data_IF_774780127728
#
_entry.id   IF_774780127728
#
_cell.length_a   1.000
_cell.length_b   1.000
_cell.length_c   1.000
_cell.angle_alpha   90.00
_cell.angle_beta   90.00
_cell.angle_gamma   90.00
#
_symmetry.space_group_name_H-M   'P 1'
#
loop_
_entity.id
_entity.type
_entity.pdbx_description
1 polymer ?
#
# COMPACT_ATOMS: atom_id res chain seq x y z
N UNK A 1 -12.06 -33.58 -37.54
CA UNK A 1 -13.01 -32.30 -38.48
C UNK A 1 -13.76 -31.49 -37.30
N UNK A 2 -12.90 -30.17 -37.40
CA UNK A 2 -13.31 -29.23 -37.54
C UNK A 2 -14.68 -29.03 -36.69
N UNK A 3 -14.54 -27.30 -36.39
CA UNK A 3 -13.85 -26.04 -36.74
C UNK A 3 -14.03 -25.46 -35.82
N UNK A 4 -13.21 -23.84 -35.08
CA UNK A 4 -13.45 -22.95 -34.15
C UNK A 4 -14.68 -21.90 -34.82
N UNK A 5 -15.09 -21.29 -33.38
CA UNK A 5 -15.52 -19.56 -33.84
C UNK A 5 -15.03 -19.40 -32.88
N UNK A 6 -14.42 -18.23 -32.43
CA UNK A 6 -14.38 -16.92 -31.64
C UNK A 6 -15.32 -16.13 -32.22
N UNK A 7 -16.23 -15.09 -30.90
CA UNK A 7 -16.09 -13.62 -31.41
C UNK A 7 -16.07 -12.86 -30.27
N UNK A 8 -15.05 -11.73 -31.38
CA UNK A 8 -14.70 -10.64 -30.36
C UNK A 8 -15.47 -9.61 -30.03
N UNK A 9 -15.00 -9.65 -28.61
CA UNK A 9 -15.95 -8.53 -27.61
C UNK A 9 -14.95 -7.38 -28.03
N UNK A 10 -15.42 -6.21 -28.95
CA UNK A 10 -14.66 -4.61 -29.46
C UNK A 10 -14.99 -4.30 -27.62
N UNK A 11 -14.00 -3.24 -27.24
CA UNK A 11 -14.54 -2.60 -26.11
C UNK A 11 -13.73 -1.05 -26.44
N UNK A 12 -13.97 -0.41 -26.87
CA UNK A 12 -13.72 1.03 -26.84
C UNK A 12 -13.34 1.81 -25.37
N UNK A 13 -12.36 2.14 -25.24
CA UNK A 13 -12.03 2.98 -24.00
C UNK A 13 -12.73 4.57 -24.31
N UNK A 14 -13.56 4.42 -23.61
CA UNK A 14 -14.20 6.16 -23.62
C UNK A 14 -13.62 7.14 -22.46
N UNK A 15 -12.81 8.05 -23.46
CA UNK A 15 -11.97 9.44 -22.88
C UNK A 15 -12.18 9.94 -21.45
N UNK A 16 -11.55 9.65 -20.25
CA UNK A 16 -11.00 10.85 -19.81
C UNK A 16 -11.43 12.35 -19.46
N UNK A 17 -12.41 12.08 -18.25
CA UNK A 17 -12.69 13.56 -17.90
C UNK A 17 -11.98 14.41 -17.10
N UNK A 18 -11.30 15.14 -17.74
CA UNK A 18 -10.77 16.42 -17.06
C UNK A 18 -11.55 17.31 -16.50
N UNK A 19 -11.87 17.29 -15.22
CA UNK A 19 -12.49 17.90 -14.03
C UNK A 19 -11.45 19.11 -13.16
N UNK A 20 -11.07 20.06 -14.46
CA UNK A 20 -10.25 21.46 -13.86
C UNK A 20 -11.16 22.42 -13.27
N UNK A 21 -10.94 21.49 -11.74
CA UNK A 21 -11.78 22.93 -10.94
C UNK A 21 -10.64 23.68 -10.87
N UNK A 22 -10.67 25.18 -11.83
CA UNK A 22 -10.00 26.36 -11.58
C UNK A 22 -10.84 27.16 -10.33
N UNK A 23 -10.62 27.34 -9.08
CA UNK A 23 -10.73 28.73 -8.15
C UNK A 23 -11.15 29.92 -8.68
N UNK A 24 -12.02 30.48 -8.55
CA UNK A 24 -11.81 32.09 -8.83
C UNK A 24 -12.10 32.33 -7.60
N UNK A 25 -10.89 33.39 -6.80
CA UNK A 25 -10.75 33.52 -5.88
C UNK A 25 -11.79 35.32 -5.56
N UNK A 26 -12.36 35.37 -4.34
CA UNK A 26 -12.76 37.18 -3.99
C UNK A 26 -12.21 37.17 -2.15
N UNK A 27 -11.33 37.63 -1.79
CA UNK A 27 -11.38 39.05 -1.17
C UNK A 27 -10.24 39.51 -0.21
N UNK A 28 -9.53 40.28 -0.88
CA UNK A 28 -9.52 41.54 0.09
C UNK A 28 -8.52 41.59 1.01
N UNK A 29 -7.41 42.61 0.95
CA UNK A 29 -6.70 43.19 2.21
C UNK A 29 -5.34 43.68 2.91
N UNK A 30 -5.18 43.96 3.13
CA UNK A 30 -3.36 44.62 3.83
C UNK A 30 -4.22 44.40 4.95
N UNK A 31 -2.92 44.46 6.04
CA UNK A 31 -2.48 44.00 7.29
C UNK A 31 -1.31 43.78 7.84
N UNK A 32 -0.27 44.96 7.96
CA UNK A 32 0.42 44.90 8.61
C UNK A 32 0.79 44.93 10.17
N UNK A 33 1.81 43.45 10.17
CA UNK A 33 2.13 43.28 12.02
C UNK A 33 2.86 41.80 11.96
N UNK A 34 4.40 42.77 12.77
CA UNK A 34 4.81 41.88 13.31
C UNK A 34 4.64 40.48 13.44
N UNK A 35 6.48 40.33 12.96
CA UNK A 35 7.53 39.69 13.98
C UNK A 35 7.41 38.79 14.76
N UNK A 36 8.01 37.31 14.93
CA UNK A 36 8.17 35.97 15.70
C UNK A 36 6.85 35.13 16.09
N UNK A 37 6.94 34.24 15.66
CA UNK A 37 8.01 33.15 15.72
C UNK A 37 7.21 32.26 14.57
N UNK A 38 7.84 32.14 13.61
CA UNK A 38 7.92 30.82 12.51
C UNK A 38 9.17 29.66 13.85
N UNK A 39 8.63 28.91 14.48
CA UNK A 39 9.32 27.86 14.77
C UNK A 39 8.29 27.01 13.86
N UNK A 40 9.70 26.25 12.62
CA UNK A 40 8.42 24.99 12.19
C UNK A 40 8.85 23.73 12.85
N UNK A 41 7.29 23.70 13.67
CA UNK A 41 7.06 22.18 13.94
C UNK A 41 7.52 21.29 12.74
N UNK A 42 8.54 21.25 11.87
CA UNK A 42 8.87 20.02 11.46
C UNK A 42 8.53 18.98 12.37
N UNK A 43 7.37 18.73 11.88
CA UNK A 43 6.60 16.95 12.11
C UNK A 43 7.86 16.29 11.56
N UNK A 44 8.97 15.71 12.07
CA UNK A 44 10.06 15.13 12.01
C UNK A 44 9.27 13.97 12.00
N UNK A 45 9.21 13.83 10.26
CA UNK A 45 8.62 12.65 9.62
C UNK A 45 9.60 11.64 9.69
N UNK A 46 8.83 10.61 11.19
CA UNK A 46 9.51 9.61 11.72
C UNK A 46 9.61 8.34 10.99
N UNK A 47 11.16 8.14 10.57
CA UNK A 47 11.79 7.82 8.97
C UNK A 47 10.81 6.52 9.89
N UNK A 48 11.24 5.76 8.26
CA UNK A 48 10.07 4.54 8.28
C UNK A 48 10.76 3.29 9.06
N UNK A 49 10.14 2.71 9.23
CA UNK A 49 10.91 1.25 10.54
C UNK A 49 11.39 0.38 9.36
N UNK A 50 11.37 0.75 8.10
CA UNK A 50 11.88 -0.51 7.32
C UNK A 50 12.63 0.49 6.40
N UNK A 51 14.07 0.01 6.26
CA UNK A 51 14.82 0.31 5.23
C UNK A 51 14.47 0.27 3.65
N UNK A 52 14.59 0.96 2.78
CA UNK A 52 13.95 0.85 1.39
C UNK A 52 14.65 -0.40 0.87
N UNK A 53 15.87 -1.32 1.00
CA UNK A 53 16.34 -2.59 0.99
C UNK A 53 15.47 -3.46 1.74
N UNK A 54 15.28 -3.42 2.92
CA UNK A 54 14.50 -4.21 3.60
C UNK A 54 13.42 -4.92 3.00
N UNK A 55 12.41 -3.35 3.02
CA UNK A 55 11.40 -3.67 2.11
C UNK A 55 11.19 -4.44 0.79
N UNK A 56 12.72 -4.26 -0.45
CA UNK A 56 12.72 -4.42 -1.40
C UNK A 56 12.51 -6.35 -1.43
N UNK A 57 13.91 -6.69 -0.26
CA UNK A 57 14.02 -7.96 -0.27
C UNK A 57 13.31 -8.73 0.41
N UNK A 58 12.14 -8.49 1.29
CA UNK A 58 11.12 -9.19 1.48
C UNK A 58 10.07 -9.07 0.70
N UNK A 59 10.05 -8.09 -0.36
CA UNK A 59 8.79 -8.19 -1.24
C UNK A 59 9.27 -9.10 -2.37
N UNK A 60 10.45 -9.15 -2.65
CA UNK A 60 11.44 -10.25 -3.57
C UNK A 60 10.96 -11.62 -3.32
N UNK A 61 11.05 -11.75 -1.83
CA UNK A 61 10.89 -13.27 -1.43
C UNK A 61 9.15 -13.54 -1.45
N UNK A 62 8.44 -12.90 -1.31
CA UNK A 62 7.01 -12.72 -0.88
C UNK A 62 6.84 -13.39 -2.68
N UNK A 63 7.06 -12.61 -3.42
CA UNK A 63 6.80 -12.66 -5.36
C UNK A 63 7.09 -14.20 -5.55
N UNK A 64 8.73 -14.13 -5.17
CA UNK A 64 9.33 -16.04 -5.72
C UNK A 64 8.67 -16.94 -4.92
N UNK A 65 7.93 -17.12 -3.68
CA UNK A 65 6.94 -17.59 -3.26
C UNK A 65 5.36 -17.86 -3.78
N UNK A 66 5.28 -16.57 -4.01
CA UNK A 66 3.35 -16.62 -5.05
C UNK A 66 4.25 -17.61 -6.21
N UNK A 67 5.66 -17.17 -7.22
CA UNK A 67 5.63 -17.62 -8.44
C UNK A 67 5.54 -19.20 -8.62
N UNK A 68 6.14 -19.89 -7.33
CA UNK A 68 5.94 -21.07 -7.39
C UNK A 68 4.70 -22.13 -6.70
N UNK A 69 3.48 -21.27 -6.74
CA UNK A 69 2.31 -21.33 -6.21
C UNK A 69 1.88 -21.77 -4.58
N UNK A 70 2.80 -21.48 -3.72
CA UNK A 70 2.98 -21.40 -2.40
C UNK A 70 2.27 -21.06 -1.64
N UNK A 71 0.86 -20.30 -2.26
CA UNK A 71 0.10 -19.31 -1.47
C UNK A 71 0.24 -20.05 0.06
N UNK A 72 -0.45 -20.71 0.45
CA UNK A 72 -0.94 -21.29 1.31
C UNK A 72 0.09 -21.03 2.97
N UNK A 73 1.72 -21.13 2.06
CA UNK A 73 3.10 -21.04 2.80
C UNK A 73 2.74 -19.26 2.94
N UNK A 74 2.59 -18.56 2.13
CA UNK A 74 2.39 -17.24 2.56
C UNK A 74 1.84 -16.53 3.22
N UNK A 75 0.43 -17.22 3.21
CA UNK A 75 -1.01 -16.79 3.67
C UNK A 75 -0.52 -17.50 5.24
N UNK A 76 -0.01 -18.29 5.91
CA UNK A 76 0.67 -18.91 7.33
C UNK A 76 1.55 -17.70 7.56
N UNK A 77 2.69 -17.08 6.74
CA UNK A 77 3.89 -16.52 7.11
C UNK A 77 3.38 -15.54 7.24
N UNK A 78 2.41 -14.85 6.87
CA UNK A 78 1.90 -13.50 6.93
C UNK A 78 1.02 -13.57 8.24
N UNK A 79 0.31 -14.69 8.84
CA UNK A 79 -0.40 -14.94 9.96
C UNK A 79 -0.10 -14.96 10.72
N UNK A 80 1.21 -15.76 11.08
CA UNK A 80 2.32 -15.93 12.02
C UNK A 80 3.19 -14.47 12.27
N UNK A 81 3.48 -13.99 11.21
CA UNK A 81 3.89 -12.33 11.48
C UNK A 81 2.71 -11.47 12.03
N UNK A 82 1.36 -11.35 11.86
CA UNK A 82 0.76 -10.48 12.81
C UNK A 82 0.76 -11.15 14.30
N UNK A 83 0.45 -12.17 14.33
CA UNK A 83 0.19 -12.68 15.95
C UNK A 83 1.56 -12.59 16.59
N UNK A 84 2.89 -12.73 15.72
CA UNK A 84 4.04 -12.76 16.38
C UNK A 84 4.49 -11.05 16.92
N UNK A 85 3.75 -9.75 16.07
CA UNK A 85 4.21 -8.43 15.70
C UNK A 85 4.03 -7.73 17.56
N UNK A 86 5.35 -7.14 17.85
CA UNK A 86 5.18 -6.72 19.40
C UNK A 86 5.79 -5.45 18.69
N UNK A 87 5.59 -4.16 18.33
CA UNK A 87 5.77 -3.09 17.91
C UNK A 87 5.69 -2.91 16.23
N UNK A 88 6.31 -1.41 15.89
CA UNK A 88 6.23 -0.78 14.74
C UNK A 88 7.23 -0.88 14.02
N UNK A 89 8.27 -1.86 14.26
CA UNK A 89 9.11 -2.28 12.93
C UNK A 89 8.38 -3.88 12.77
N UNK A 90 8.01 -4.56 13.75
CA UNK A 90 7.64 -5.67 12.99
C UNK A 90 5.97 -5.64 12.23
N UNK A 91 5.35 -4.59 12.69
CA UNK A 91 4.06 -4.27 12.28
C UNK A 91 4.40 -3.59 10.96
N UNK A 92 5.47 -3.03 10.55
CA UNK A 92 6.26 -2.72 9.27
C UNK A 92 6.64 -3.74 8.24
N UNK A 93 7.03 -4.91 8.86
CA UNK A 93 7.37 -6.36 8.15
C UNK A 93 6.04 -6.78 7.74
N UNK A 94 4.99 -7.57 8.55
CA UNK A 94 3.47 -7.74 8.36
C UNK A 94 2.81 -7.23 7.16
N UNK A 95 3.54 -5.96 7.13
CA UNK A 95 2.46 -4.54 6.23
C UNK A 95 3.09 -5.21 5.01
N UNK A 96 4.87 -4.92 4.77
CA UNK A 96 5.23 -5.09 3.82
C UNK A 96 5.16 -6.43 3.25
N UNK A 97 4.62 -7.41 3.66
CA UNK A 97 4.37 -8.82 3.69
C UNK A 97 2.72 -8.54 2.61
N UNK A 98 2.19 -8.29 3.14
CA UNK A 98 0.52 -8.39 2.99
C UNK A 98 0.16 -7.95 1.86
N UNK A 99 0.95 -6.62 1.31
CA UNK A 99 1.05 -5.55 0.17
C UNK A 99 1.81 -5.95 -0.73
N UNK A 100 3.03 -6.99 -0.48
CA UNK A 100 3.81 -7.35 -1.67
C UNK A 100 3.29 -8.44 -2.00
N UNK A 101 2.60 -9.40 -1.17
CA UNK A 101 1.29 -10.25 -1.46
C UNK A 101 -0.13 -10.10 -2.05
N UNK A 102 -0.36 -8.91 -2.16
CA UNK A 102 -1.40 -8.12 -2.70
C UNK A 102 -1.04 -8.08 -4.72
N UNK A 103 0.15 -7.64 -4.24
CA UNK A 103 0.81 -6.85 -5.36
C UNK A 103 1.50 -7.99 -6.73
N UNK A 104 1.71 -8.83 -5.76
CA UNK A 104 2.14 -10.58 -6.82
C UNK A 104 0.50 -10.78 -7.06
N UNK A 105 -0.10 -10.97 -6.21
CA UNK A 105 -1.15 -11.38 -6.72
C UNK A 105 -1.84 -10.66 -8.02
N UNK A 106 -1.72 -9.21 -7.59
CA UNK A 106 -2.77 -8.98 -8.57
C UNK A 106 -1.53 -8.60 -10.12
N UNK A 107 -0.66 -8.83 -10.13
CA UNK A 107 0.72 -8.71 -11.52
C UNK A 107 0.35 -10.13 -11.97
N UNK A 108 -0.34 -11.24 -10.87
CA UNK A 108 -0.24 -13.03 -11.37
C UNK A 108 -1.80 -13.12 -11.90
N UNK A 109 -1.56 -14.57 -13.26
CA UNK A 109 -2.77 -15.39 -13.85
C UNK A 109 -3.29 -15.52 -12.65
N UNK A 110 -2.79 -16.03 -11.54
CA UNK A 110 -3.37 -16.93 -10.26
C UNK A 110 -3.54 -15.68 -9.28
N UNK A 111 -5.17 -15.46 -9.16
CA UNK A 111 -5.99 -14.35 -8.30
C UNK A 111 -6.18 -15.30 -7.29
N UNK A 112 -5.13 -14.76 -5.78
CA UNK A 112 -5.98 -15.68 -5.09
C UNK A 112 -7.35 -14.79 -4.18
N UNK A 113 -8.12 -15.29 -3.95
CA UNK A 113 -9.23 -14.64 -3.43
C UNK A 113 -9.17 -13.78 -1.97
N UNK A 114 -7.93 -13.76 -1.42
CA UNK A 114 -7.44 -13.33 0.00
C UNK A 114 -6.69 -12.16 -0.69
N UNK A 115 -5.87 -11.88 -2.03
CA UNK A 115 -5.68 -10.41 -2.37
C UNK A 115 -6.68 -10.01 -3.17
N UNK A 116 -7.26 -10.58 -4.40
CA UNK A 116 -7.94 -10.35 -5.22
C UNK A 116 -8.59 -9.04 -5.09
N UNK A 117 -9.24 -8.77 -3.64
CA UNK A 117 -10.38 -7.53 -3.35
C UNK A 117 -9.23 -6.75 -2.54
N UNK A 118 -8.86 -5.26 -3.70
CA UNK A 118 -7.96 -4.68 -3.31
C UNK A 118 -8.49 -3.64 -1.94
N UNK A 119 -10.02 -3.86 -1.68
CA UNK A 119 -10.88 -2.93 -0.47
C UNK A 119 -10.83 -3.57 0.42
N UNK A 120 -11.02 -4.75 0.33
CA UNK A 120 -11.21 -6.12 1.53
C UNK A 120 -9.33 -6.45 1.99
N UNK A 121 -8.80 -6.40 1.23
CA UNK A 121 -6.86 -6.01 1.73
C UNK A 121 -6.98 -5.13 2.41
N UNK A 122 -7.23 -3.81 2.38
CA UNK A 122 -7.22 -2.44 2.66
C UNK A 122 -7.89 -2.17 4.21
N UNK A 123 -8.73 -3.17 4.08
CA UNK A 123 -9.48 -2.89 5.48
C UNK A 123 -8.83 -4.35 6.45
N UNK A 124 -8.44 -5.08 6.08
CA UNK A 124 -7.95 -6.49 6.36
C UNK A 124 -6.18 -5.81 7.47
N UNK A 125 -5.91 -5.09 6.25
CA UNK A 125 -4.16 -4.66 6.64
C UNK A 125 -4.56 -3.13 7.50
N UNK A 126 -5.65 -2.42 7.88
CA UNK A 126 -5.66 -1.57 8.54
C UNK A 126 -6.25 -2.09 9.61
N UNK A 127 -7.44 -2.96 10.01
CA UNK A 127 -7.39 -3.53 11.08
C UNK A 127 -6.07 -4.06 11.65
N UNK A 128 -5.66 -5.10 11.24
CA UNK A 128 -4.56 -5.93 11.86
C UNK A 128 -3.66 -4.33 12.38
N UNK A 129 -3.11 -3.53 11.99
CA UNK A 129 -2.30 -2.50 12.39
C UNK A 129 -2.81 -1.70 13.34
N UNK A 130 -4.10 -1.30 13.30
CA UNK A 130 -5.14 -0.57 14.60
C UNK A 130 -4.31 -1.57 15.92
N UNK A 131 -5.10 -3.12 15.70
CA UNK A 131 -4.70 -4.20 16.66
C UNK A 131 -3.22 -4.49 17.15
N UNK A 132 -2.40 -4.37 16.20
CA UNK A 132 -1.06 -4.78 16.77
C UNK A 132 -0.84 -3.38 17.34
N UNK A 133 -1.10 -2.53 17.09
CA UNK A 133 -0.30 -0.87 18.01
C UNK A 133 -0.94 -0.47 18.90
N UNK A 134 -2.29 -0.95 18.86
CA UNK A 134 -3.69 -0.69 19.98
C UNK A 134 -3.42 1.08 19.07
N UNK A 135 -3.78 1.27 18.01
CA UNK A 135 -3.76 2.74 17.35
C UNK A 135 -5.20 2.68 17.31
N UNK A 136 -5.61 4.20 16.67
CA UNK A 136 -7.09 4.36 16.72
C UNK A 136 -6.70 4.52 15.30
N UNK A 137 -8.41 4.85 14.51
CA UNK A 137 -8.12 4.94 13.05
C UNK A 137 -7.62 6.31 12.36
N UNK A 138 -7.18 7.22 12.57
CA UNK A 138 -6.73 8.46 12.58
C UNK A 138 -5.20 7.66 12.80
N UNK A 139 -4.53 7.66 13.63
CA UNK A 139 -3.04 7.16 14.28
C UNK A 139 -2.87 6.30 12.93
N UNK A 140 -3.35 5.12 13.35
CA UNK A 140 -3.46 4.11 12.11
C UNK A 140 -3.40 4.52 10.59
N UNK A 141 -4.03 5.39 9.85
CA UNK A 141 -4.22 5.77 8.98
C UNK A 141 -2.46 6.79 8.71
N UNK A 142 -2.01 7.12 9.47
CA UNK A 142 -1.18 8.20 9.83
C UNK A 142 0.38 7.25 9.73
N UNK A 143 -0.02 6.01 10.37
CA UNK A 143 1.16 4.98 10.68
C UNK A 143 1.55 4.31 9.42
N UNK A 144 0.50 4.22 8.38
CA UNK A 144 -0.01 3.35 7.07
C UNK A 144 0.81 4.35 6.49
N UNK A 145 0.08 5.71 6.19
CA UNK A 145 0.70 6.88 5.03
C UNK A 145 2.55 6.96 5.35
N UNK A 146 3.12 6.75 7.03
CA UNK A 146 4.01 6.90 6.92
C UNK A 146 4.93 6.09 6.30
N UNK A 147 4.33 4.67 6.96
CA UNK A 147 5.30 3.54 6.44
C UNK A 147 4.93 2.51 5.12
N UNK A 148 4.20 2.77 4.56
CA UNK A 148 3.40 2.64 3.44
C UNK A 148 3.93 3.37 2.32
N UNK A 149 3.62 4.93 2.37
CA UNK A 149 3.51 5.85 0.80
C UNK A 149 5.33 5.87 0.24
N UNK A 150 6.51 5.89 1.51
CA UNK A 150 7.57 5.86 1.09
C UNK A 150 8.33 4.69 0.51
N UNK A 151 7.69 3.80 0.32
CA UNK A 151 7.73 2.33 0.25
C UNK A 151 6.92 1.54 -0.85
N UNK A 152 6.08 1.97 -1.43
CA UNK A 152 5.28 1.69 -2.62
C UNK A 152 6.22 1.17 -3.58
N UNK A 153 7.10 2.24 -4.06
CA UNK A 153 8.11 1.86 -5.16
C UNK A 153 9.25 0.89 -5.11
N UNK A 154 9.52 0.53 -3.94
CA UNK A 154 10.26 -0.76 -3.13
C UNK A 154 9.63 -1.72 -3.51
N UNK A 155 7.92 -1.75 -2.81
CA UNK A 155 7.45 -2.95 -2.75
C UNK A 155 6.93 -3.43 -4.41
N UNK A 156 6.83 -2.62 -5.30
CA UNK A 156 6.84 -2.95 -6.82
C UNK A 156 8.34 -3.29 -7.45
N UNK A 157 9.04 -2.91 -6.86
CA UNK A 157 10.84 -3.56 -7.66
C UNK A 157 10.72 -4.73 -7.33
N UNK A 158 10.94 -4.79 -5.70
CA UNK A 158 10.86 -6.08 -5.06
C UNK A 158 10.11 -7.33 -5.73
N UNK A 159 8.37 -6.97 -6.08
CA UNK A 159 7.39 -8.02 -6.69
C UNK A 159 7.70 -8.40 -8.57
N UNK A 160 8.61 -7.13 -8.70
CA UNK A 160 8.62 -7.57 -10.40
C UNK A 160 9.98 -7.73 -10.75
N UNK A 161 11.08 -8.34 -9.41
CA UNK A 161 12.39 -8.84 -9.77
C UNK A 161 12.10 -10.44 -10.35
#
# INVERSE_FOLDING_TARGET
MARSAAQKATIKPTHRREGRIIMKGHLYAAGLALALSITPHAAAAEEPALSPYEVMELSQRVAHTYKRGEYGELYKTEELCWEAAKGVKDTAVCLTLAMAGGYAAYNSRFISAKYSDSSALGNRVRSRVSKSLGLNDEQTTQFLDDQLTPHLENILVGVNM
#
